data_IF_364848132565
#
_entry.id   IF_364848132565
#
_cell.length_a   1.000
_cell.length_b   1.000
_cell.length_c   1.000
_cell.angle_alpha   90.00
_cell.angle_beta   90.00
_cell.angle_gamma   90.00
#
_symmetry.space_group_name_H-M   'P 1'
#
loop_
_entity.id
_entity.type
_entity.pdbx_description
1 polymer ?
#
# COMPACT_ATOMS: atom_id res chain seq x y z
N UNK A 1 -10.80 32.18 25.38
CA UNK A 1 -9.02 32.34 24.71
C UNK A 1 -9.02 31.06 24.07
N UNK A 2 -8.89 30.77 23.12
CA UNK A 2 -7.83 29.43 22.38
C UNK A 2 -6.88 29.76 21.74
N UNK A 3 -5.94 28.99 22.54
CA UNK A 3 -4.06 29.13 22.08
C UNK A 3 -4.31 28.23 21.11
N UNK A 4 -4.07 28.61 20.01
CA UNK A 4 -3.93 28.16 18.68
C UNK A 4 -2.31 27.36 18.98
N UNK A 5 -2.18 26.51 19.17
CA UNK A 5 -0.74 25.15 19.78
C UNK A 5 -0.26 26.04 18.13
N UNK A 6 0.56 26.42 18.24
CA UNK A 6 1.76 27.07 16.81
C UNK A 6 2.17 25.26 16.65
N UNK A 7 2.11 25.30 15.47
CA UNK A 7 2.54 23.91 14.69
C UNK A 7 4.14 24.10 14.52
N UNK A 8 5.08 23.33 15.08
CA UNK A 8 6.53 23.47 14.66
C UNK A 8 6.71 23.27 12.73
N UNK A 9 6.94 24.24 12.18
CA UNK A 9 6.72 23.72 10.63
C UNK A 9 8.15 22.73 10.79
N UNK A 10 8.20 21.57 9.64
CA UNK A 10 9.35 20.36 9.87
C UNK A 10 10.30 20.67 8.27
N UNK A 11 10.21 21.45 7.83
CA UNK A 11 10.59 21.98 6.74
C UNK A 11 9.73 20.98 5.71
N UNK A 12 10.22 21.59 4.26
CA UNK A 12 10.01 20.70 3.25
C UNK A 12 10.36 19.17 3.39
N UNK A 13 9.19 18.05 2.92
CA UNK A 13 9.91 16.46 2.69
C UNK A 13 9.17 16.41 1.42
N UNK A 14 10.15 15.14 0.96
CA UNK A 14 9.82 14.16 0.30
C UNK A 14 8.24 13.19 0.00
N UNK A 15 7.55 12.51 -0.81
CA UNK A 15 6.55 11.71 -0.48
C UNK A 15 7.14 10.58 -1.75
N UNK A 16 7.68 9.19 -1.01
CA UNK A 16 7.63 8.26 -1.76
C UNK A 16 6.04 7.23 -1.75
N UNK A 17 6.18 6.52 -2.58
CA UNK A 17 5.34 5.60 -2.95
C UNK A 17 5.64 4.91 -3.85
N UNK A 18 6.57 4.10 -4.29
CA UNK A 18 6.91 2.95 -5.49
C UNK A 18 6.46 1.42 -4.50
N UNK A 19 6.45 0.68 -6.05
CA UNK A 19 5.73 -0.47 -5.81
C UNK A 19 7.01 -1.04 -5.08
N UNK A 20 6.56 -2.26 -4.33
CA UNK A 20 7.62 -3.03 -3.96
C UNK A 20 7.83 -4.26 -4.14
N UNK A 21 8.84 -5.29 -4.20
CA UNK A 21 9.30 -6.30 -5.23
C UNK A 21 8.11 -7.90 -4.54
N UNK A 22 7.57 -7.41 -3.21
CA UNK A 22 6.20 -8.60 -2.72
C UNK A 22 7.49 -9.00 -1.58
N UNK A 23 8.33 -8.65 -0.95
CA UNK A 23 9.40 -10.08 -0.01
C UNK A 23 8.25 -10.35 1.43
N UNK A 24 7.42 -10.70 1.24
CA UNK A 24 6.84 -10.92 2.66
C UNK A 24 7.80 -10.97 4.02
N UNK A 25 8.73 -12.16 4.00
CA UNK A 25 10.04 -12.23 4.68
C UNK A 25 11.01 -11.28 4.98
N UNK A 26 11.35 -10.18 4.62
CA UNK A 26 11.66 -9.54 4.54
C UNK A 26 10.92 -8.33 5.44
N UNK A 27 9.47 -7.90 4.61
CA UNK A 27 8.55 -7.23 5.77
C UNK A 27 7.74 -7.67 7.08
N UNK A 28 8.04 -8.67 7.18
CA UNK A 28 7.65 -9.83 8.35
C UNK A 28 9.16 -9.73 9.90
N UNK A 29 10.12 -9.69 9.09
CA UNK A 29 11.10 -9.61 9.58
C UNK A 29 11.79 -11.17 10.20
N UNK A 30 11.14 -11.75 8.92
CA UNK A 30 11.69 -13.34 9.05
C UNK A 30 13.01 -13.73 8.45
N UNK A 31 13.12 -12.88 7.77
CA UNK A 31 14.88 -12.31 7.08
C UNK A 31 15.47 -11.02 6.82
N UNK A 32 16.35 -10.89 7.57
CA UNK A 32 17.02 -9.55 8.38
C UNK A 32 18.21 -8.92 7.29
N UNK A 33 17.91 -8.26 6.62
CA UNK A 33 19.16 -7.38 5.66
C UNK A 33 20.07 -6.70 6.43
N UNK A 34 21.16 -6.41 5.50
CA UNK A 34 21.93 -5.74 5.58
C UNK A 34 22.23 -4.26 6.72
N UNK A 35 20.91 -3.65 5.93
CA UNK A 35 20.25 -2.26 6.39
C UNK A 35 19.71 -2.12 7.85
N UNK A 36 19.10 -3.17 8.30
CA UNK A 36 18.48 -3.48 9.77
C UNK A 36 19.34 -3.15 10.76
N UNK A 37 18.96 -2.69 11.67
CA UNK A 37 19.70 -2.75 12.88
C UNK A 37 18.59 -3.14 13.78
N UNK A 38 18.97 -4.59 14.21
CA UNK A 38 18.54 -5.75 14.87
C UNK A 38 18.04 -5.06 16.29
N UNK A 39 18.59 -4.50 17.13
CA UNK A 39 18.23 -3.21 18.19
C UNK A 39 16.71 -2.38 18.03
N UNK A 40 16.71 -2.30 17.36
CA UNK A 40 14.87 -1.27 16.90
C UNK A 40 13.97 -2.27 15.99
N UNK A 41 14.47 -3.60 16.25
CA UNK A 41 13.08 -4.23 14.96
C UNK A 41 12.22 -4.40 16.33
N UNK A 42 12.29 -4.12 17.20
CA UNK A 42 11.12 -4.16 18.35
C UNK A 42 10.01 -3.39 18.92
N UNK A 43 10.81 -1.74 17.86
CA UNK A 43 10.29 -0.79 17.31
C UNK A 43 9.04 -0.58 16.34
N UNK A 44 9.40 -1.65 15.36
CA UNK A 44 8.39 -2.08 14.28
C UNK A 44 7.08 -2.02 15.09
N UNK A 45 6.16 -1.48 14.00
CA UNK A 45 4.74 -1.88 14.28
C UNK A 45 4.12 -3.07 13.41
N UNK A 46 3.45 -3.64 13.38
CA UNK A 46 1.90 -4.38 12.89
C UNK A 46 0.72 -3.96 12.89
N UNK A 47 0.54 -3.67 11.86
CA UNK A 47 -1.05 -2.94 11.85
C UNK A 47 -1.84 -4.20 11.58
N UNK A 48 -1.05 -5.10 10.36
CA UNK A 48 -2.42 -6.31 9.97
C UNK A 48 -1.08 -7.65 9.48
N UNK A 49 -1.23 -8.71 9.64
CA UNK A 49 -0.10 -9.77 9.72
C UNK A 49 -1.02 -10.36 9.34
N UNK A 50 -1.44 -11.33 8.05
CA UNK A 50 -1.97 -12.18 7.65
C UNK A 50 -1.58 -13.17 7.07
N UNK A 51 -1.09 -15.01 6.79
CA UNK A 51 -0.91 -14.98 6.09
C UNK A 51 -1.46 -15.13 4.48
N UNK A 52 -1.24 -14.73 3.61
CA UNK A 52 -1.35 -14.85 1.88
C UNK A 52 -2.62 -16.15 1.39
N UNK A 53 -2.22 -17.54 2.39
CA UNK A 53 -3.73 -18.83 2.01
C UNK A 53 -4.67 -18.07 2.68
N UNK A 54 -4.74 -17.14 3.72
CA UNK A 54 -5.58 -17.15 4.95
C UNK A 54 -6.41 -15.86 3.95
N UNK A 55 -5.59 -15.02 3.58
CA UNK A 55 -6.29 -13.88 3.03
C UNK A 55 -6.99 -14.36 1.53
N UNK A 56 -6.44 -15.39 0.62
CA UNK A 56 -6.74 -16.13 -0.21
C UNK A 56 -8.18 -16.26 0.22
N UNK A 57 -8.64 -17.67 0.81
CA UNK A 57 -9.30 -18.41 1.52
C UNK A 57 -10.74 -17.30 1.79
N UNK A 58 -10.81 -15.99 2.43
CA UNK A 58 -11.30 -14.67 2.79
C UNK A 58 -11.74 -14.42 1.83
N UNK A 59 -10.97 -13.75 0.32
CA UNK A 59 -10.86 -13.20 -0.73
C UNK A 59 -11.94 -13.85 -1.73
N UNK A 60 -11.43 -15.44 -1.85
CA UNK A 60 -12.04 -16.02 -2.94
C UNK A 60 -12.71 -17.42 -2.75
N UNK A 61 -12.34 -17.64 -1.34
CA UNK A 61 -13.02 -19.06 -1.09
C UNK A 61 -14.77 -19.51 -1.33
N UNK A 62 -14.92 -18.39 -1.21
CA UNK A 62 -16.40 -18.67 -1.48
C UNK A 62 -16.77 -18.57 -3.27
N UNK A 63 -16.56 -17.89 -4.15
CA UNK A 63 -16.54 -18.02 -5.10
C UNK A 63 -15.70 -18.96 -6.05
N UNK A 64 -14.62 -19.54 -5.55
CA UNK A 64 -14.20 -20.70 -6.16
C UNK A 64 -15.07 -21.86 -5.19
N UNK A 65 -16.01 -22.00 -3.99
CA UNK A 65 -16.79 -23.24 -3.48
C UNK A 65 -18.21 -23.17 -4.80
N UNK A 66 -18.07 -22.38 -5.23
CA UNK A 66 -19.42 -21.62 -6.02
C UNK A 66 -19.12 -22.17 -7.28
N UNK A 67 -17.65 -22.00 -7.89
CA UNK A 67 -17.65 -22.47 -9.56
C UNK A 67 -17.28 -23.68 -9.26
N UNK A 68 -16.84 -24.73 -8.03
CA UNK A 68 -16.52 -25.59 -8.53
C UNK A 68 -18.04 -26.40 -8.35
N UNK A 69 -18.90 -25.96 -7.52
CA UNK A 69 -20.10 -26.85 -7.68
C UNK A 69 -20.80 -26.56 -9.25
N UNK A 70 -20.56 -25.58 -9.72
CA UNK A 70 -21.27 -25.30 -11.10
C UNK A 70 -20.16 -26.45 -11.98
N UNK A 71 -19.45 -27.21 -11.76
CA UNK A 71 -18.60 -28.06 -13.10
C UNK A 71 -19.05 -29.55 -12.89
N UNK A 72 -19.42 -30.21 -13.73
CA UNK A 72 -19.99 -31.61 -14.02
C UNK A 72 -18.87 -32.19 -13.96
N UNK A 73 -17.62 -31.71 -14.81
CA UNK A 73 -16.19 -32.47 -14.77
C UNK A 73 -15.50 -31.78 -13.89
N UNK A 74 -14.89 -33.25 -13.17
CA UNK A 74 -13.60 -32.97 -12.29
C UNK A 74 -12.98 -32.07 -12.42
N UNK A 75 -11.67 -32.84 -13.73
CA UNK A 75 -10.95 -31.94 -14.48
C UNK A 75 -10.73 -30.70 -14.47
N UNK A 76 -12.29 -30.25 -14.25
CA UNK A 76 -12.45 -28.19 -14.36
C UNK A 76 -12.56 -28.01 -13.36
N UNK A 77 -12.72 -28.39 -11.83
CA UNK A 77 -12.08 -28.10 -10.58
C UNK A 77 -11.22 -27.49 -10.14
N UNK A 78 -10.89 -26.30 -9.92
CA UNK A 78 -9.78 -25.75 -9.28
C UNK A 78 -9.32 -25.89 -7.69
N UNK A 79 -8.65 -26.72 -7.27
CA UNK A 79 -8.17 -27.29 -5.64
C UNK A 79 -7.89 -26.03 -5.41
N UNK A 80 -6.93 -24.91 -5.57
CA UNK A 80 -6.11 -23.65 -4.95
C UNK A 80 -6.17 -22.81 -5.76
N UNK A 81 -6.99 -21.40 -5.50
CA UNK A 81 -7.04 -20.68 -6.68
C UNK A 81 -5.64 -19.54 -6.67
N UNK A 82 -4.99 -19.81 -5.33
CA UNK A 82 -3.45 -19.26 -4.52
C UNK A 82 -2.63 -19.80 -5.84
N UNK A 83 -2.38 -21.44 -5.59
CA UNK A 83 -1.42 -21.88 -6.65
C UNK A 83 -1.97 -21.94 -7.82
N UNK A 84 -3.19 -21.73 -8.48
CA UNK A 84 -2.94 -21.31 -9.67
C UNK A 84 -3.09 -19.57 -10.14
N UNK A 85 -2.67 -18.95 -9.37
CA UNK A 85 -2.32 -17.53 -10.11
C UNK A 85 -0.62 -17.90 -9.65
N UNK A 86 -0.19 -18.24 -9.25
CA UNK A 86 1.26 -18.93 -8.63
C UNK A 86 1.87 -19.62 -9.90
N UNK A 87 1.39 -20.56 -10.81
CA UNK A 87 1.29 -21.17 -11.33
C UNK A 87 0.94 -20.13 -13.42
N UNK A 88 0.29 -19.32 -12.83
CA UNK A 88 -0.39 -19.09 -14.33
C UNK A 88 0.74 -18.17 -15.00
N UNK A 89 0.71 -18.53 -16.73
CA UNK A 89 1.40 -18.09 -17.21
C UNK A 89 0.94 -16.90 -17.68
N UNK A 90 0.19 -16.37 -16.84
CA UNK A 90 -0.48 -14.72 -17.25
C UNK A 90 0.87 -13.44 -15.89
N UNK A 91 0.77 -12.53 -16.11
CA UNK A 91 1.66 -11.49 -15.49
C UNK A 91 0.82 -10.85 -14.18
N UNK A 92 -0.05 -12.01 -14.11
CA UNK A 92 -0.91 -12.08 -12.43
C UNK A 92 -0.31 -12.19 -11.42
N UNK A 93 0.19 -11.23 -10.35
CA UNK A 93 1.24 -11.44 -9.44
C UNK A 93 -0.42 -11.89 -8.21
N UNK A 94 0.42 -12.66 -6.88
CA UNK A 94 -0.59 -13.40 -5.74
C UNK A 94 -1.11 -11.83 -5.08
N UNK A 95 0.09 -11.05 -5.24
CA UNK A 95 -0.50 -9.75 -4.73
C UNK A 95 0.48 -8.56 -4.76
N UNK A 96 0.07 -7.24 -4.76
CA UNK A 96 0.91 -6.29 -4.68
C UNK A 96 1.69 -5.29 -3.48
N UNK A 97 2.20 -4.29 -3.67
CA UNK A 97 3.07 -4.19 -2.49
C UNK A 97 3.46 -2.53 -2.85
N UNK A 98 2.74 -1.58 -2.02
CA UNK A 98 3.39 -0.37 -2.41
C UNK A 98 4.67 0.03 -0.70
N UNK A 99 5.74 0.72 -0.61
CA UNK A 99 6.08 1.73 -0.14
C UNK A 99 5.85 2.83 0.40
N UNK A 100 5.52 3.14 1.72
CA UNK A 100 5.39 4.15 1.25
C UNK A 100 5.90 5.48 2.83
N UNK A 101 6.50 6.23 1.82
CA UNK A 101 7.74 7.06 3.00
C UNK A 101 7.74 8.19 2.82
N UNK A 102 7.62 9.21 3.92
CA UNK A 102 7.76 10.35 4.36
C UNK A 102 9.49 10.83 4.28
N UNK A 103 9.83 11.77 3.81
CA UNK A 103 11.77 12.27 3.75
C UNK A 103 12.02 11.25 3.53
N UNK A 104 13.68 11.00 3.07
CA UNK A 104 14.21 10.36 3.33
C UNK A 104 15.46 10.40 4.72
N UNK A 105 16.61 9.44 4.28
CA UNK A 105 17.61 9.68 5.78
C UNK A 105 18.29 10.58 5.86
N UNK A 106 18.25 11.68 5.08
CA UNK A 106 18.99 13.02 5.62
C UNK A 106 18.11 14.19 6.27
N UNK A 107 16.98 14.07 6.19
CA UNK A 107 15.90 14.73 6.84
C UNK A 107 15.03 14.48 7.61
N UNK A 108 14.74 13.29 7.60
CA UNK A 108 13.38 12.28 8.48
C UNK A 108 14.14 11.11 8.85
N UNK A 109 15.68 11.11 9.58
CA UNK A 109 16.33 9.57 10.27
C UNK A 109 15.62 9.07 11.09
N UNK A 110 14.96 8.00 11.62
CA UNK A 110 14.78 7.32 12.65
C UNK A 110 15.27 8.05 14.27
N UNK A 111 15.87 8.00 13.90
CA UNK A 111 17.02 8.22 15.29
C UNK A 111 17.92 9.44 14.91
N UNK A 112 18.10 10.28 15.90
CA UNK A 112 19.28 11.56 16.21
C UNK A 112 20.90 10.67 16.60
N UNK A 113 21.62 11.84 16.92
CA UNK A 113 22.49 11.54 17.33
C UNK A 113 22.40 10.96 19.05
N UNK A 114 21.97 11.34 19.70
CA UNK A 114 21.13 10.38 21.11
C UNK A 114 20.76 9.67 21.06
N UNK A 115 20.39 8.52 19.97
CA UNK A 115 19.93 7.30 19.66
C UNK A 115 18.19 7.10 20.27
N UNK A 116 17.75 8.94 20.29
CA UNK A 116 16.48 8.96 20.41
C UNK A 116 15.27 9.05 18.73
N UNK A 117 14.06 8.72 19.06
CA UNK A 117 13.53 8.98 17.88
C UNK A 117 13.61 10.21 17.34
N UNK A 118 14.16 10.94 16.35
CA UNK A 118 13.77 12.31 15.59
C UNK A 118 12.06 13.29 16.10
N UNK A 119 12.20 14.43 16.06
CA UNK A 119 10.57 14.69 15.97
C UNK A 119 10.43 14.67 14.47
N UNK A 120 11.09 14.53 13.47
CA UNK A 120 10.73 14.22 12.08
C UNK A 120 10.13 12.89 11.86
N UNK A 121 11.47 12.14 12.50
CA UNK A 121 10.62 10.57 12.48
C UNK A 121 9.20 10.36 13.07
N UNK A 122 9.13 10.88 14.08
CA UNK A 122 7.48 11.14 15.08
C UNK A 122 6.52 11.88 14.53
N UNK A 123 6.31 12.59 13.79
CA UNK A 123 5.70 13.26 12.76
C UNK A 123 5.38 11.93 11.88
N UNK A 124 6.04 11.80 11.03
CA UNK A 124 6.32 10.78 9.82
C UNK A 124 5.44 9.19 10.33
N UNK A 125 6.18 8.88 11.16
CA UNK A 125 5.51 7.85 12.55
C UNK A 125 3.73 8.05 12.17
N UNK A 126 3.36 9.02 12.73
CA UNK A 126 1.89 9.86 13.32
C UNK A 126 1.30 9.64 11.83
N UNK A 127 2.06 9.64 10.39
CA UNK A 127 0.92 10.51 9.34
C UNK A 127 1.48 8.73 9.07
N UNK A 128 2.15 8.62 8.73
CA UNK A 128 2.22 6.38 8.54
C UNK A 128 0.96 6.00 9.31
N UNK A 129 1.31 6.35 10.89
CA UNK A 129 -0.08 5.04 11.25
C UNK A 129 -1.56 5.82 10.64
N UNK A 130 -1.55 6.85 10.54
CA UNK A 130 -3.25 7.47 10.05
C UNK A 130 -3.23 6.55 8.71
N UNK A 131 -2.28 6.46 7.44
CA UNK A 131 -2.61 6.22 6.41
C UNK A 131 -2.81 4.66 6.47
N UNK A 132 -2.09 3.80 7.10
CA UNK A 132 -2.11 2.81 7.40
C UNK A 132 -3.35 1.99 8.07
N UNK A 133 -4.22 2.88 8.95
CA UNK A 133 -5.42 2.54 9.61
C UNK A 133 -6.26 2.85 8.93
N UNK A 134 -6.44 3.71 7.53
CA UNK A 134 -7.67 4.31 6.71
C UNK A 134 -7.10 3.71 5.30
N UNK A 135 -6.68 2.89 5.03
CA UNK A 135 -6.12 2.27 4.00
C UNK A 135 -7.19 1.43 3.46
N UNK A 136 -7.92 0.64 3.93
CA UNK A 136 -9.01 -0.19 3.64
C UNK A 136 -10.04 0.40 3.48
N UNK A 137 -10.43 1.05 4.25
CA UNK A 137 -12.03 2.08 4.13
C UNK A 137 -11.15 3.09 2.70
N UNK A 138 -10.29 3.65 2.19
CA UNK A 138 -9.89 4.09 1.00
C UNK A 138 -10.13 2.95 0.08
N UNK A 139 -9.54 1.78 0.17
CA UNK A 139 -9.69 0.52 -0.72
C UNK A 139 -10.12 -0.21 -0.74
N UNK A 140 -11.79 -0.48 -1.11
CA UNK A 140 -12.51 -1.47 -0.40
C UNK A 140 -12.24 -2.82 -1.56
N UNK A 141 -11.90 -2.31 -2.79
CA UNK A 141 -10.93 -3.57 -3.70
C UNK A 141 -9.78 -3.92 -3.34
N UNK A 142 -9.41 -3.70 -2.69
CA UNK A 142 -7.58 -3.66 -2.62
C UNK A 142 -7.55 -4.27 -0.81
N UNK A 143 -7.29 -5.34 -0.52
CA UNK A 143 -7.77 -6.47 0.59
C UNK A 143 -6.07 -6.37 1.07
N UNK A 144 -6.01 -5.58 2.28
CA UNK A 144 -4.89 -5.40 3.00
C UNK A 144 -4.54 -6.58 3.79
N UNK A 145 -3.76 -7.33 3.68
CA UNK A 145 -3.63 -8.63 4.79
C UNK A 145 -2.07 -8.36 5.04
N UNK A 146 -1.02 -7.69 4.62
CA UNK A 146 0.25 -7.39 5.19
C UNK A 146 0.49 -5.83 5.43
N UNK A 147 0.28 -5.12 6.84
CA UNK A 147 0.89 -4.17 7.15
C UNK A 147 1.74 -3.31 7.97
N UNK A 148 3.20 -3.40 7.89
CA UNK A 148 3.82 -3.06 8.43
C UNK A 148 4.76 -1.70 8.61
N UNK A 149 5.10 -1.02 9.58
CA UNK A 149 5.91 -0.08 9.70
C UNK A 149 7.27 -0.26 10.43
N UNK A 150 8.52 -0.30 9.38
CA UNK A 150 9.79 -0.60 10.10
C UNK A 150 10.38 1.03 10.62
N UNK A 151 11.03 0.95 11.55
CA UNK A 151 11.91 1.98 12.51
C UNK A 151 12.92 1.59 12.61
N UNK A 152 13.39 0.00 12.17
CA UNK A 152 14.94 -0.35 12.64
C UNK A 152 15.76 -0.28 11.06
N UNK A 153 15.12 0.78 10.16
CA UNK A 153 16.15 0.76 9.13
C UNK A 153 16.48 2.94 9.21
N UNK A 154 17.05 3.14 7.94
CA UNK A 154 17.38 4.65 8.30
C UNK A 154 16.26 5.62 8.29
N UNK A 155 15.09 5.33 7.73
CA UNK A 155 13.90 6.44 7.75
C UNK A 155 12.65 5.98 8.13
N UNK A 156 11.72 6.01 8.83
CA UNK A 156 10.06 5.37 9.15
C UNK A 156 9.43 5.32 7.84
N UNK A 157 9.09 3.78 7.22
CA UNK A 157 8.28 3.27 6.24
C UNK A 157 7.66 2.26 6.75
N UNK A 158 6.61 2.27 5.50
CA UNK A 158 5.42 1.26 5.68
C UNK A 158 5.59 0.27 4.32
N UNK A 159 4.97 -1.02 4.79
CA UNK A 159 5.12 -2.20 3.60
C UNK A 159 3.99 -2.61 3.67
N UNK A 160 2.95 -2.05 2.82
CA UNK A 160 1.51 -2.27 2.37
C UNK A 160 0.86 -3.58 1.45
N UNK A 161 0.91 -4.70 2.05
CA UNK A 161 0.71 -5.75 0.57
C UNK A 161 -0.74 -6.27 0.55
N UNK A 162 -0.80 -5.96 -0.29
CA UNK A 162 -2.75 -5.92 -0.92
C UNK A 162 -2.93 -7.01 -2.10
N UNK A 163 -4.19 -7.68 -1.95
CA UNK A 163 -5.06 -8.66 -2.61
C UNK A 163 -6.17 -7.59 -3.52
N UNK A 164 -5.80 -7.70 -4.35
CA UNK A 164 -7.03 -6.94 -5.53
C UNK A 164 -8.26 -7.62 -5.71
N UNK A 165 -9.25 -7.26 -5.47
CA UNK A 165 -10.64 -8.27 -5.22
C UNK A 165 -11.71 -7.80 -6.60
N UNK A 166 -11.83 -8.27 -7.17
CA UNK A 166 -12.41 -7.98 -8.71
C UNK A 166 -14.15 -8.94 -8.68
N UNK A 167 -15.22 -8.38 -8.28
CA UNK A 167 -16.19 -9.10 -8.89
C UNK A 167 -17.38 -9.19 -10.17
N UNK A 168 -18.28 -9.72 -10.27
CA UNK A 168 -19.18 -9.95 -11.19
C UNK A 168 -18.68 -9.96 -12.64
N UNK A 169 -17.39 -11.04 -12.40
CA UNK A 169 -17.48 -11.61 -13.64
C UNK A 169 -18.29 -12.43 -14.53
N UNK A 170 -18.99 -12.72 -15.43
CA UNK A 170 -20.06 -13.26 -16.07
C UNK A 170 -19.56 -15.06 -15.97
N UNK A 171 -18.66 -15.17 -16.52
CA UNK A 171 -17.86 -16.76 -17.06
C UNK A 171 -16.97 -17.10 -16.01
N UNK A 172 -16.59 -18.33 -15.68
CA UNK A 172 -15.60 -18.90 -14.64
C UNK A 172 -15.82 -18.69 -13.18
N UNK A 173 -15.13 -18.64 -12.19
CA UNK A 173 -15.08 -17.32 -10.61
C UNK A 173 -15.73 -15.95 -11.17
N UNK A 174 -16.64 -15.97 -10.27
CA UNK A 174 -17.50 -14.75 -9.93
C UNK A 174 -16.38 -13.32 -9.26
N UNK A 175 -15.37 -13.71 -8.49
CA UNK A 175 -14.69 -12.77 -7.83
C UNK A 175 -13.41 -13.72 -8.17
N UNK A 176 -11.91 -12.65 -8.74
CA UNK A 176 -11.20 -12.85 -8.79
C UNK A 176 -10.16 -11.83 -8.49
N UNK A 177 -8.56 -12.03 -8.49
CA UNK A 177 -7.65 -10.76 -8.63
C UNK A 177 -7.25 -10.28 -9.40
N UNK A 178 -7.95 -9.24 -9.76
CA UNK A 178 -7.03 -8.31 -10.76
C UNK A 178 -7.07 -6.96 -10.45
N UNK A 179 -5.86 -6.55 -10.27
CA UNK A 179 -5.83 -5.04 -10.19
C UNK A 179 -6.99 -4.17 -10.91
N UNK A 180 -6.77 -4.38 -12.34
CA UNK A 180 -6.96 -3.25 -12.87
C UNK A 180 -8.29 -3.59 -12.64
N UNK A 181 -9.32 -4.45 -12.60
CA UNK A 181 -10.44 -4.81 -12.34
C UNK A 181 -11.04 -3.96 -11.46
N UNK A 182 -10.75 -4.67 -10.35
CA UNK A 182 -10.47 -3.50 -8.56
C UNK A 182 -10.47 -2.53 -8.79
N UNK A 183 -9.44 -1.56 -9.39
CA UNK A 183 -9.15 -0.64 -9.53
C UNK A 183 -10.51 0.51 -10.25
N UNK A 184 -11.06 -0.74 -11.04
CA UNK A 184 -11.66 0.40 -12.58
C UNK A 184 -13.28 0.06 -11.37
N UNK A 185 -13.07 -0.44 -10.58
CA UNK A 185 -14.67 -0.72 -9.49
C UNK A 185 -14.40 0.12 -8.21
N UNK A 186 -13.54 0.43 -7.92
CA UNK A 186 -13.30 1.80 -7.38
C UNK A 186 -13.69 3.22 -8.15
N UNK A 187 -14.05 3.09 -8.82
CA UNK A 187 -14.13 4.13 -10.08
C UNK A 187 -13.04 5.32 -10.69
N UNK A 188 -11.35 4.57 -10.95
CA UNK A 188 -10.77 4.17 -11.76
C UNK A 188 -10.93 4.66 -13.37
N UNK A 189 -11.21 5.40 -14.14
CA UNK A 189 -11.22 5.21 -15.35
C UNK A 189 -10.46 4.07 -15.93
N UNK A 190 -10.90 3.74 -17.21
CA UNK A 190 -9.72 2.74 -18.31
C UNK A 190 -9.21 3.23 -18.36
N UNK A 191 -7.40 2.66 -18.93
CA UNK A 191 -6.50 3.11 -19.31
C UNK A 191 -6.69 3.75 -21.14
N UNK A 192 -5.91 4.70 -21.03
CA UNK A 192 -6.20 5.46 -21.91
C UNK A 192 -4.44 5.44 -22.52
N UNK A 193 -3.53 4.94 -21.97
CA UNK A 193 -1.84 4.71 -22.47
C UNK A 193 -1.03 4.13 -21.50
N UNK A 194 -0.22 3.92 -21.55
CA UNK A 194 0.80 3.14 -20.23
C UNK A 194 0.82 4.77 -19.55
N UNK A 195 0.62 5.73 -19.57
CA UNK A 195 1.08 6.78 -18.74
C UNK A 195 -0.60 7.15 -17.61
N UNK A 196 -1.20 6.76 -18.50
CA UNK A 196 -3.38 7.54 -18.39
C UNK A 196 -3.86 5.89 -17.87
N UNK A 197 -3.30 5.03 -17.07
CA UNK A 197 -3.89 3.81 -16.44
C UNK A 197 -4.85 4.27 -14.93
N UNK A 198 -5.89 2.86 -14.52
CA UNK A 198 -6.05 3.11 -13.35
C UNK A 198 -5.03 3.06 -12.34
N UNK A 199 -4.04 2.36 -12.50
CA UNK A 199 -3.30 2.20 -11.66
C UNK A 199 -2.27 3.89 -11.06
N UNK A 200 -1.70 4.13 -12.53
CA UNK A 200 -1.64 5.60 -12.34
C UNK A 200 -2.29 6.41 -11.22
N UNK A 201 -3.54 6.68 -11.92
CA UNK A 201 -4.71 7.13 -11.44
C UNK A 201 -4.58 7.06 -9.82
N UNK A 202 -4.97 5.68 -9.56
CA UNK A 202 -4.88 5.86 -8.14
C UNK A 202 -3.59 6.06 -7.02
N UNK A 203 -2.47 5.47 -7.88
CA UNK A 203 -1.23 6.35 -6.89
C UNK A 203 -1.42 7.61 -6.85
N UNK A 204 -1.92 8.54 -7.49
CA UNK A 204 -1.99 10.13 -7.41
C UNK A 204 -2.76 10.51 -6.61
N UNK A 205 -3.86 9.48 -6.75
CA UNK A 205 -5.06 9.95 -5.28
C UNK A 205 -4.18 9.22 -4.10
N UNK A 206 -3.40 8.47 -3.70
CA UNK A 206 -2.73 7.93 -2.56
C UNK A 206 -1.96 8.78 -2.31
N UNK A 207 -0.83 9.49 -3.11
CA UNK A 207 -0.27 10.26 -2.90
C UNK A 207 -0.59 11.79 -2.61
N UNK A 208 -1.43 12.18 -3.03
CA UNK A 208 -2.72 13.48 -2.58
C UNK A 208 -2.87 13.34 -1.48
N UNK A 209 -3.82 12.27 -0.97
CA UNK A 209 -4.24 11.89 0.26
C UNK A 209 -2.53 12.13 1.81
N UNK A 210 -1.82 11.33 1.25
CA UNK A 210 -0.20 11.89 1.74
C UNK A 210 -0.37 13.31 2.17
N UNK A 211 -0.51 13.90 1.33
CA UNK A 211 0.12 15.30 0.39
C UNK A 211 -0.34 16.08 2.04
N UNK A 212 -2.30 15.67 1.86
CA UNK A 212 -2.86 16.42 2.68
C UNK A 212 -2.54 15.88 4.30
N UNK A 213 -2.38 14.68 4.81
CA UNK A 213 -1.58 14.19 5.86
C UNK A 213 -0.74 15.34 6.46
N UNK A 214 0.30 15.46 5.52
CA UNK A 214 1.51 16.21 5.71
C UNK A 214 1.05 17.32 6.81
N UNK A 215 1.02 17.92 5.50
CA UNK A 215 -0.05 19.55 5.60
C UNK A 215 -0.82 19.66 6.68
N UNK A 216 -1.34 18.60 7.75
CA UNK A 216 -2.32 18.73 8.82
C UNK A 216 -1.40 18.76 9.91
N UNK A 217 -0.10 17.96 9.85
CA UNK A 217 0.90 18.17 10.62
C UNK A 217 2.41 19.07 10.17
N UNK A 218 1.58 20.30 9.96
CA UNK A 218 2.75 21.20 8.87
C UNK A 218 3.66 20.82 8.51
N UNK A 219 3.68 19.64 8.00
CA UNK A 219 4.73 19.31 6.67
C UNK A 219 4.74 19.44 5.06
N UNK A 220 5.56 20.61 4.62
CA UNK A 220 4.85 21.01 3.16
C UNK A 220 5.68 20.02 2.47
N UNK A 221 4.99 19.71 1.08
CA UNK A 221 5.59 18.37 0.47
C UNK A 221 6.35 19.09 -0.42
N UNK A 222 7.64 18.43 -0.70
CA UNK A 222 7.94 18.83 -2.05
C UNK A 222 7.86 17.67 -3.12
N UNK A 223 7.55 18.43 -4.02
CA UNK A 223 7.61 17.39 -5.63
C UNK A 223 8.60 17.26 -6.12
N UNK A 224 9.77 16.35 -6.36
CA UNK A 224 10.36 16.29 -6.70
C UNK A 224 9.80 16.19 -8.12
N UNK A 225 10.50 17.09 -9.01
CA UNK A 225 9.67 17.02 -10.71
C UNK A 225 10.49 16.54 -11.23
N UNK A 226 9.66 15.17 -11.94
CA UNK A 226 9.77 15.35 -13.39
C UNK A 226 8.73 16.08 -13.82
N UNK A 227 9.61 17.07 -14.56
CA UNK A 227 8.76 18.20 -15.33
C UNK A 227 7.87 17.81 -16.21
N UNK A 228 6.87 17.64 -15.83
CA UNK A 228 5.34 17.60 -16.82
C UNK A 228 4.61 18.86 -16.93
N UNK A 229 4.77 18.88 -17.96
CA UNK A 229 4.19 20.59 -18.66
C UNK A 229 2.45 20.45 -18.33
N UNK A 230 1.73 19.88 -17.49
CA UNK A 230 0.21 20.04 -17.15
C UNK A 230 0.19 20.11 -15.57
N UNK A 231 -0.35 21.42 -14.82
CA UNK A 231 -0.71 21.48 -13.32
C UNK A 231 -2.26 20.64 -13.99
N UNK A 232 -2.01 19.25 -12.98
CA UNK A 232 -3.39 19.00 -13.19
C UNK A 232 -4.15 20.03 -11.61
N UNK A 233 -5.00 20.92 -12.16
CA UNK A 233 -6.14 21.89 -11.18
C UNK A 233 -6.35 20.62 -10.48
N UNK A 234 -6.55 20.94 -9.06
CA UNK A 234 -7.12 19.59 -7.66
C UNK A 234 -8.74 20.30 -7.64
N UNK A 235 -8.81 21.25 -8.34
CA UNK A 235 -10.32 21.94 -8.24
C UNK A 235 -11.72 20.64 -7.87
N UNK A 236 -11.79 19.74 -8.51
CA UNK A 236 -12.75 18.88 -8.55
C UNK A 236 -13.01 17.63 -8.17
N UNK A 237 -12.49 17.26 -6.64
CA UNK A 237 -13.06 15.79 -6.09
C UNK A 237 -13.52 16.42 -4.81
N UNK A 238 -14.82 17.25 -4.86
CA UNK A 238 -15.76 16.80 -3.31
C UNK A 238 -17.00 15.58 -3.39
#
# INVERSE_FOLDING_TARGET
>A
MNRRKKVKRLGAKTISFPKGKGHLTHNNREFISNNVVPERTAWNRIYIQESLEQAYEKCFGQALMEYNAGQKRKDRRKENYLKEIENSGNKEKTFYENIVQIGKKDDTPVVGADGKLTEEAKAAIEILEQYAKTFQERNPNLYLFNCVMHLDEATPHLHIDYIPVANGYKTGMKTRNSLTKALQQMGFAKAVSKKENETVAWQQRERAYLTELCQEKGIDVEVLGIQRDNPVSYTHLR
#
